data_IF_688204177503
#
_entry.id   IF_688204177503
#
_cell.length_a   1.000
_cell.length_b   1.000
_cell.length_c   1.000
_cell.angle_alpha   90.00
_cell.angle_beta   90.00
_cell.angle_gamma   90.00
#
_symmetry.space_group_name_H-M   'P 1'
#
loop_
_entity.id
_entity.type
_entity.pdbx_description
1 polymer ?
#
# COMPACT_ATOMS: atom_id res chain seq x y z
N UNK A 1 5.45 -16.86 -13.69
CA UNK A 1 4.43 -17.21 -13.80
C UNK A 1 3.17 -16.21 -13.85
N UNK A 2 2.01 -16.57 -14.79
CA UNK A 2 1.33 -15.58 -15.18
C UNK A 2 0.12 -14.44 -14.50
N UNK A 3 0.58 -13.66 -13.98
CA UNK A 3 -0.07 -12.59 -12.69
C UNK A 3 -1.87 -12.48 -13.20
N UNK A 4 -2.24 -12.91 -14.55
CA UNK A 4 -3.84 -12.78 -15.01
C UNK A 4 -4.17 -13.98 -14.65
N UNK A 5 -3.55 -14.84 -14.80
CA UNK A 5 -4.47 -16.70 -14.38
C UNK A 5 -4.66 -16.25 -12.97
N UNK A 6 -3.53 -16.05 -12.04
CA UNK A 6 -3.35 -15.82 -10.58
C UNK A 6 -4.64 -14.85 -10.09
N UNK A 7 -5.03 -13.95 -10.79
CA UNK A 7 -5.84 -13.01 -10.75
C UNK A 7 -7.27 -13.31 -10.83
N UNK A 8 -7.50 -14.20 -12.11
CA UNK A 8 -8.22 -14.58 -12.56
C UNK A 8 -8.99 -15.54 -11.14
N UNK A 9 -8.05 -16.73 -10.66
CA UNK A 9 -7.90 -17.65 -9.74
C UNK A 9 -8.64 -16.72 -8.34
N UNK A 10 -8.07 -15.44 -8.42
CA UNK A 10 -8.85 -14.97 -7.26
C UNK A 10 -10.12 -14.16 -7.33
N UNK A 11 -10.66 -14.01 -8.51
CA UNK A 11 -11.49 -13.24 -8.64
C UNK A 11 -12.85 -14.76 -8.85
N UNK A 12 -12.13 -15.83 -9.31
CA UNK A 12 -13.53 -17.04 -9.29
C UNK A 12 -13.97 -16.86 -7.81
N UNK A 13 -13.10 -16.86 -6.67
CA UNK A 13 -13.05 -16.87 -5.15
C UNK A 13 -13.86 -16.16 -4.33
N UNK A 14 -13.61 -15.09 -4.79
CA UNK A 14 -13.66 -13.62 -3.96
C UNK A 14 -14.87 -12.66 -4.58
N UNK A 15 -14.76 -12.69 -5.77
CA UNK A 15 -15.47 -12.00 -6.91
C UNK A 15 -14.78 -11.25 -7.49
N UNK A 16 -15.60 -10.26 -8.76
CA UNK A 16 -14.58 -9.27 -9.93
C UNK A 16 -14.79 -8.12 -9.49
N UNK A 17 -15.80 -7.35 -8.83
CA UNK A 17 -15.99 -6.25 -8.01
C UNK A 17 -14.71 -6.09 -6.35
N UNK A 18 -14.41 -7.02 -5.96
CA UNK A 18 -13.23 -6.70 -4.85
C UNK A 18 -11.89 -6.86 -5.27
N UNK A 19 -11.86 -7.50 -6.92
CA UNK A 19 -10.48 -6.93 -7.21
C UNK A 19 -10.46 -6.11 -8.55
N UNK A 20 -11.28 -5.05 -8.36
CA UNK A 20 -11.52 -4.11 -9.62
C UNK A 20 -10.74 -3.35 -10.04
N UNK A 21 -10.34 -2.86 -8.25
CA UNK A 21 -9.63 -1.53 -8.15
C UNK A 21 -8.00 -1.76 -7.21
N UNK A 22 -7.40 -0.66 -7.06
CA UNK A 22 -6.35 -1.23 -5.91
C UNK A 22 -6.40 -1.12 -4.84
N UNK A 23 -7.35 -0.62 -3.93
CA UNK A 23 -7.70 -0.44 -2.79
C UNK A 23 -9.40 -1.40 -2.04
N UNK A 24 -9.07 -1.71 -1.50
CA UNK A 24 -10.57 -1.92 -0.37
C UNK A 24 -11.21 -1.08 0.09
N UNK A 25 -12.90 -0.60 -0.61
CA UNK A 25 -13.48 0.75 0.60
C UNK A 25 -14.67 0.07 1.10
N UNK A 26 -15.01 0.47 2.10
CA UNK A 26 -15.81 0.63 2.90
C UNK A 26 -16.35 1.78 3.49
N UNK A 27 -17.45 1.81 3.33
CA UNK A 27 -18.64 3.14 3.68
C UNK A 27 -18.53 3.27 5.61
N UNK A 28 -18.25 4.41 6.04
CA UNK A 28 -18.47 4.92 7.12
C UNK A 28 -19.25 5.93 7.59
N UNK A 29 -19.58 6.06 8.60
CA UNK A 29 -20.65 7.37 9.07
C UNK A 29 -21.62 7.63 8.37
N UNK A 30 -22.38 6.36 8.08
CA UNK A 30 -23.92 6.40 7.68
C UNK A 30 -23.67 6.35 5.84
N UNK A 31 -22.69 6.04 5.92
CA UNK A 31 -22.04 5.85 4.28
C UNK A 31 -21.76 7.30 3.62
N UNK A 32 -21.67 8.72 4.43
CA UNK A 32 -20.90 9.89 4.31
C UNK A 32 -19.61 9.70 3.62
N UNK A 33 -18.70 9.18 4.21
CA UNK A 33 -16.89 9.25 4.59
C UNK A 33 -17.08 7.14 3.62
N UNK A 34 -16.02 7.10 3.24
CA UNK A 34 -15.19 5.73 2.93
C UNK A 34 -13.69 5.54 3.70
N UNK A 35 -14.13 4.77 3.91
CA UNK A 35 -12.51 4.59 4.44
C UNK A 35 -12.09 3.15 3.56
N UNK A 36 -10.59 3.79 3.25
CA UNK A 36 -10.05 2.60 1.77
C UNK A 36 -8.70 2.41 2.51
N UNK A 37 -8.32 1.31 2.19
CA UNK A 37 -7.42 0.39 2.56
C UNK A 37 -6.45 -0.46 1.21
N UNK A 38 -5.40 -0.40 0.96
CA UNK A 38 -4.73 -1.48 0.28
C UNK A 38 -3.61 -2.12 0.84
N UNK A 39 -2.89 -2.85 -0.04
CA UNK A 39 -2.02 -4.09 0.77
C UNK A 39 -0.75 -4.17 -0.48
N UNK A 40 0.39 -3.70 0.18
CA UNK A 40 1.60 -4.26 -0.81
C UNK A 40 2.96 -4.77 0.03
N UNK A 41 3.39 -5.63 -1.30
CA UNK A 41 4.47 -6.40 -1.07
C UNK A 41 5.96 -6.45 -1.53
N UNK A 42 7.31 -6.07 -0.95
CA UNK A 42 7.70 -6.33 -1.69
C UNK A 42 9.19 -6.91 -1.03
N UNK A 43 9.77 -7.48 -2.26
CA UNK A 43 10.93 -8.77 -1.87
C UNK A 43 12.03 -8.03 -2.54
N UNK A 44 13.42 -7.91 -2.04
CA UNK A 44 14.99 -7.65 -2.09
C UNK A 44 14.88 -7.66 -3.55
N UNK A 45 14.98 -9.09 -4.09
CA UNK A 45 14.99 -9.92 -4.94
C UNK A 45 14.59 -9.07 -6.28
N UNK A 46 13.17 -8.86 -6.13
CA UNK A 46 12.27 -8.30 -7.65
C UNK A 46 11.99 -7.03 -7.79
N UNK A 47 11.89 -6.45 -6.46
CA UNK A 47 11.05 -5.41 -6.09
C UNK A 47 12.25 -3.70 -6.44
N UNK A 48 13.57 -4.66 -5.13
CA UNK A 48 14.03 -3.24 -4.87
C UNK A 48 15.51 -3.06 -5.48
N UNK A 49 15.57 -2.12 -6.72
CA UNK A 49 17.12 -1.16 -7.39
C UNK A 49 18.33 -1.81 -6.33
N UNK A 50 19.48 -2.71 -7.49
CA UNK A 50 20.21 -2.94 -6.75
C UNK A 50 21.32 -1.53 -7.00
N UNK A 51 21.78 -1.60 -4.95
CA UNK A 51 22.33 -0.48 -4.70
C UNK A 51 21.31 0.51 -3.84
N UNK A 52 20.18 0.22 -3.72
CA UNK A 52 19.15 0.87 -2.73
C UNK A 52 19.82 0.72 -1.35
N UNK A 53 19.62 1.62 -0.69
CA UNK A 53 20.04 1.28 0.82
C UNK A 53 18.67 0.93 1.60
N UNK A 54 18.89 0.51 2.71
CA UNK A 54 17.63 -0.02 3.38
C UNK A 54 16.78 1.22 3.88
N UNK A 55 17.35 2.39 4.27
CA UNK A 55 16.31 3.55 4.29
C UNK A 55 15.41 3.69 3.00
N UNK A 56 15.60 3.63 1.64
CA UNK A 56 15.35 3.91 0.64
C UNK A 56 14.52 2.55 0.26
N UNK A 57 14.82 1.55 0.92
CA UNK A 57 13.52 0.54 1.12
C UNK A 57 12.45 0.90 1.89
N UNK A 58 12.57 0.94 2.93
CA UNK A 58 11.56 1.65 3.69
C UNK A 58 10.76 2.24 3.29
N UNK A 59 11.43 3.74 2.99
CA UNK A 59 10.65 4.97 2.37
C UNK A 59 9.52 4.15 1.24
N UNK A 60 9.95 3.34 -0.09
CA UNK A 60 9.72 3.18 -0.87
C UNK A 60 8.53 2.21 -0.66
N UNK A 61 8.63 1.18 0.05
CA UNK A 61 7.67 0.45 0.63
C UNK A 61 6.32 0.96 1.10
N UNK A 62 6.65 2.06 2.22
CA UNK A 62 5.42 2.56 2.44
C UNK A 62 5.22 3.55 1.41
N UNK A 63 5.62 4.64 0.48
CA UNK A 63 5.11 4.70 -0.26
C UNK A 63 4.75 4.75 -1.61
N UNK A 64 4.41 2.84 -1.58
CA UNK A 64 3.70 2.32 -2.94
C UNK A 64 2.19 1.83 -1.93
N UNK A 65 2.14 1.55 -1.05
CA UNK A 65 0.44 1.73 -0.42
C UNK A 65 0.09 3.09 -0.21
N UNK A 66 1.07 4.06 0.18
CA UNK A 66 0.34 5.53 0.21
C UNK A 66 -0.18 6.22 -0.95
N UNK A 67 0.53 5.61 -2.02
CA UNK A 67 0.34 6.64 -3.32
C UNK A 67 -1.13 5.81 -4.05
N UNK A 68 -1.10 4.44 -3.36
CA UNK A 68 -2.60 3.87 -3.76
C UNK A 68 -3.89 4.20 -3.01
N UNK A 69 -4.07 4.24 -1.64
CA UNK A 69 -4.60 5.04 -0.86
C UNK A 69 -4.79 6.62 -1.76
N UNK A 70 -3.98 7.28 -2.14
CA UNK A 70 -3.80 8.99 -2.70
C UNK A 70 -4.70 8.26 -4.20
N UNK A 71 -4.43 7.43 -4.50
CA UNK A 71 -5.17 7.31 -5.82
C UNK A 71 -6.02 7.43 -5.96
N UNK A 72 -7.11 7.03 -5.05
CA UNK A 72 -8.31 6.69 -4.42
C UNK A 72 -9.30 8.23 -4.13
N UNK A 73 -7.92 9.17 -4.46
CA UNK A 73 -8.80 10.69 -4.02
C UNK A 73 -8.60 10.72 -2.05
N UNK A 74 -8.62 9.26 -1.50
CA UNK A 74 -8.07 9.39 0.03
C UNK A 74 -6.91 9.92 0.64
N UNK A 75 -7.39 10.66 1.81
CA UNK A 75 -6.15 11.38 2.59
C UNK A 75 -5.31 10.13 3.03
N UNK A 76 -4.32 9.66 2.89
CA UNK A 76 -3.79 8.51 4.23
C UNK A 76 -3.58 9.34 5.38
N UNK A 77 -3.59 8.16 6.60
CA UNK A 77 -4.34 8.35 7.72
C UNK A 77 -3.06 7.26 8.67
N UNK A 78 -3.00 6.17 7.95
CA UNK A 78 -1.95 5.03 9.01
C UNK A 78 -1.69 4.59 7.92
N UNK A 79 -0.74 3.88 8.91
CA UNK A 79 0.03 2.60 7.94
C UNK A 79 0.37 1.47 9.34
N UNK A 80 0.20 0.08 8.85
CA UNK A 80 0.58 -1.10 9.44
C UNK A 80 1.99 -1.40 8.19
N UNK A 81 2.91 -1.89 8.99
CA UNK A 81 4.18 -2.74 8.41
C UNK A 81 4.85 -3.71 9.09
N UNK A 82 4.48 -4.84 7.75
CA UNK A 82 5.14 -6.28 8.42
C UNK A 82 6.36 -6.24 7.74
N UNK A 83 7.86 -7.11 8.38
CA UNK A 83 9.12 -6.95 7.99
C UNK A 83 9.34 -8.19 8.19
N UNK A 84 9.71 -9.54 7.04
CA UNK A 84 10.53 -11.00 7.35
C UNK A 84 12.36 -10.05 7.05
N UNK A 85 12.81 -10.24 7.97
CA UNK A 85 14.35 -9.92 8.35
C UNK A 85 15.46 -11.18 8.01
N UNK A 86 16.26 -11.07 6.63
CA UNK A 86 16.71 -12.08 6.53
C UNK A 86 18.61 -11.57 7.59
N UNK A 87 18.37 -10.48 8.30
CA UNK A 87 19.31 -9.94 9.10
C UNK A 87 18.79 -8.85 10.41
N UNK A 88 18.95 -8.98 11.45
CA UNK A 88 18.78 -7.90 12.67
C UNK A 88 19.22 -6.29 12.25
N UNK A 89 19.85 -6.03 12.01
CA UNK A 89 20.49 -5.08 11.92
C UNK A 89 19.74 -4.01 10.59
N UNK A 90 19.21 -4.42 9.86
CA UNK A 90 18.31 -3.48 8.94
C UNK A 90 17.26 -3.09 9.28
N UNK A 91 16.51 -3.49 10.63
CA UNK A 91 15.58 -3.06 10.69
C UNK A 91 15.40 -1.70 10.90
N UNK A 92 16.22 -1.09 11.73
CA UNK A 92 16.42 0.25 12.15
C UNK A 92 15.85 1.26 11.08
N UNK A 93 17.16 1.12 10.13
CA UNK A 93 17.42 2.15 8.59
C UNK A 93 16.10 1.70 7.64
N UNK A 94 15.41 0.88 7.52
CA UNK A 94 14.40 0.23 7.10
C UNK A 94 13.30 1.22 8.06
N UNK A 95 13.10 1.29 9.12
CA UNK A 95 11.87 1.84 9.33
C UNK A 95 11.83 3.29 9.73
N UNK A 96 13.22 3.84 9.74
CA UNK A 96 13.71 5.51 9.79
C UNK A 96 12.99 6.05 8.21
N UNK A 97 13.50 5.09 7.34
CA UNK A 97 12.69 5.38 6.11
C UNK A 97 10.97 5.29 5.90
N UNK A 98 10.81 4.52 6.16
CA UNK A 98 9.11 3.92 6.65
C UNK A 98 8.64 5.38 7.58
N UNK A 99 8.67 5.54 8.33
CA UNK A 99 8.55 6.44 9.08
C UNK A 99 8.82 7.97 8.72
N UNK A 100 9.71 8.56 7.68
CA UNK A 100 9.84 9.72 7.04
C UNK A 100 8.98 9.57 5.62
N UNK A 101 8.50 8.91 5.11
CA UNK A 101 7.55 8.79 3.93
C UNK A 101 6.53 8.82 4.90
N UNK A 102 5.66 7.87 5.56
CA UNK A 102 4.81 8.42 6.59
C UNK A 102 4.28 9.74 6.87
N UNK A 103 5.35 10.59 7.56
CA UNK A 103 5.56 12.39 7.85
C UNK A 103 5.38 13.08 6.66
N UNK A 104 6.01 12.57 6.06
CA UNK A 104 5.61 13.50 4.44
C UNK A 104 4.33 13.28 3.66
N UNK A 105 3.50 12.62 4.09
CA UNK A 105 1.92 11.75 3.52
C UNK A 105 1.48 12.67 4.67
N UNK A 106 1.51 12.96 5.80
CA UNK A 106 0.55 13.26 7.14
C UNK A 106 0.11 11.78 7.80
N UNK A 107 0.51 10.66 7.49
CA UNK A 107 0.02 9.74 8.06
C UNK A 107 0.81 9.76 8.90
N UNK A 108 0.67 8.19 9.72
CA UNK A 108 1.50 7.38 11.22
C UNK A 108 1.77 6.00 10.87
N UNK A 109 3.06 5.73 11.39
CA UNK A 109 2.83 4.19 11.34
C UNK A 109 2.25 3.88 13.00
N UNK A 110 0.97 2.75 12.51
CA UNK A 110 0.34 2.71 13.61
C UNK A 110 0.82 1.20 14.26
N UNK A 111 1.42 0.66 13.91
CA UNK A 111 1.99 -0.98 14.16
C UNK A 111 2.32 -1.80 13.08
N UNK A 112 2.78 -2.78 13.09
CA UNK A 112 2.74 -3.88 12.61
C UNK A 112 3.45 -5.43 12.93
N UNK A 113 4.73 -6.68 11.94
CA UNK A 113 4.92 -7.20 12.68
C UNK A 113 6.50 -7.59 11.85
N UNK A 114 6.83 -8.24 13.05
CA UNK A 114 8.43 -8.67 12.84
C UNK A 114 8.43 -10.07 12.81
N UNK A 115 8.97 -10.67 11.38
CA UNK A 115 10.06 -12.19 11.94
C UNK A 115 11.10 -12.21 11.25
N UNK A 116 11.54 -13.54 11.36
CA UNK A 116 13.19 -13.86 10.83
C UNK A 116 12.40 -14.60 9.20
N UNK A 117 13.03 -14.33 8.10
CA UNK A 117 13.37 -14.51 6.93
C UNK A 117 14.38 -14.87 6.47
N UNK A 118 14.12 -15.69 4.99
CA UNK A 118 15.76 -15.93 4.16
C UNK A 118 16.14 -15.05 3.62
N UNK A 119 14.42 -14.06 2.98
CA UNK A 119 14.87 -12.82 2.05
C UNK A 119 14.23 -11.80 2.84
N UNK A 120 14.70 -10.23 3.15
CA UNK A 120 13.93 -8.83 3.41
C UNK A 120 12.93 -9.32 2.29
N UNK A 121 11.39 -9.17 2.57
CA UNK A 121 10.55 -9.03 2.66
C UNK A 121 9.50 -7.64 3.46
N UNK A 122 9.18 -7.06 2.60
CA UNK A 122 8.23 -5.71 3.80
C UNK A 122 7.21 -5.73 3.38
N UNK A 123 6.26 -5.95 3.72
CA UNK A 123 4.46 -5.88 3.60
C UNK A 123 4.21 -4.46 4.06
N UNK A 124 3.20 -3.25 3.53
CA UNK A 124 3.16 -2.82 4.25
C UNK A 124 1.51 -2.33 3.74
N UNK A 125 0.63 -2.01 4.80
CA UNK A 125 -0.56 -2.04 4.74
C UNK A 125 -1.45 -0.44 4.82
N UNK A 126 -2.00 0.50 3.93
CA UNK A 126 -2.08 1.53 4.26
C UNK A 126 -3.61 1.86 4.80
N UNK A 127 -3.73 2.88 5.55
CA UNK A 127 -5.51 3.19 5.56
C UNK A 127 -5.53 5.12 5.06
N UNK A 128 -6.68 5.46 4.29
CA UNK A 128 -6.79 6.65 4.19
C UNK A 128 -8.97 6.79 4.25
N UNK A 129 -8.62 7.79 4.55
CA UNK A 129 -10.55 8.61 4.73
C UNK A 129 -10.45 9.66 3.73
N UNK A 130 -11.70 9.40 2.74
CA UNK A 130 -12.34 10.23 1.53
C UNK A 130 -13.70 10.50 1.75
N UNK A 131 -14.28 11.65 1.95
CA UNK A 131 -15.67 12.12 1.45
C UNK A 131 -16.10 10.81 0.12
N UNK A 132 -17.47 10.59 0.71
CA UNK A 132 -17.48 9.39 -0.62
C UNK A 132 -17.81 10.22 -2.29
N UNK A 133 -17.99 11.40 -2.45
CA UNK A 133 -18.15 12.16 -3.50
C UNK A 133 -16.88 12.65 -4.09
N UNK A 134 -15.89 12.44 -3.65
CA UNK A 134 -14.52 12.51 -4.15
C UNK A 134 -13.83 11.31 -4.13
N UNK A 135 -14.53 10.03 -3.72
CA UNK A 135 -14.12 9.10 -4.32
C UNK A 135 -13.71 8.44 -5.50
N UNK A 136 -12.30 8.14 -6.24
CA UNK A 136 -12.05 8.34 -7.64
C UNK A 136 -11.97 6.05 -7.72
N UNK A 137 -12.25 5.79 -8.84
CA UNK A 137 -12.01 4.26 -8.72
C UNK A 137 -10.95 4.51 -10.35
N UNK A 138 -10.16 3.57 -10.17
CA UNK A 138 -10.08 3.65 -11.28
C UNK A 138 -10.47 2.81 -12.41
N UNK A 139 -11.85 2.88 -13.03
CA UNK A 139 -12.70 2.95 -14.26
C UNK A 139 -12.89 4.29 -14.40
N UNK A 140 -12.94 5.57 -13.38
CA UNK A 140 -14.09 6.63 -13.69
C UNK A 140 -12.98 7.52 -14.52
N UNK A 141 -11.85 7.49 -15.21
CA UNK A 141 -11.54 8.54 -15.87
C UNK A 141 -12.75 8.68 -17.19
N UNK A 142 -12.90 9.59 -17.73
CA UNK A 142 -12.90 10.30 -18.73
C UNK A 142 -12.26 11.16 -19.91
N UNK A 143 -12.65 10.89 -20.95
CA UNK A 143 -11.90 11.88 -21.92
C UNK A 143 -12.08 13.12 -21.62
N UNK A 144 -10.91 14.18 -21.49
CA UNK A 144 -11.13 14.95 -20.92
C UNK A 144 -9.89 15.75 -20.08
N UNK A 145 -9.86 14.45 -18.86
CA UNK A 145 -9.55 14.91 -17.76
C UNK A 145 -8.15 15.02 -18.00
N UNK A 146 -7.73 15.67 -16.72
CA UNK A 146 -5.95 15.93 -16.31
C UNK A 146 -5.50 15.04 -15.81
N UNK A 147 -4.50 14.50 -16.69
CA UNK A 147 -3.40 13.27 -15.27
C UNK A 147 -2.38 13.96 -15.02
N UNK A 148 -2.47 14.14 -13.51
CA UNK A 148 -1.45 14.91 -12.71
C UNK A 148 -0.57 13.40 -12.13
#
# INVERSE_FOLDING_TARGET
MDDRQLLETIRDLIGRRETSDDCAVFPIDDGKRMLVSTTDMLHETTDFPKGMTEWQMGWMSAAASLSDVASCGAQPTQILIAVGLDRAERLKPIMEGAVACAKACNAQIAGGDIDSHTELTIVTTAFGIVEKEFYCTRSGAKPGDLVR
#
